data_IF_430011680410
#
_entry.id   IF_430011680410
#
_cell.length_a   1.000
_cell.length_b   1.000
_cell.length_c   1.000
_cell.angle_alpha   90.00
_cell.angle_beta   90.00
_cell.angle_gamma   90.00
#
_symmetry.space_group_name_H-M   'P 1'
#
loop_
_entity.id
_entity.type
_entity.pdbx_description
1 polymer ?
#
# COMPACT_ATOMS: atom_id res chain seq x y z
N UNK A 1 4.85 -38.12 -14.49
CA UNK A 1 4.40 -37.25 -13.62
C UNK A 1 3.17 -36.18 -13.49
N UNK A 2 2.16 -36.87 -14.17
CA UNK A 2 0.99 -35.94 -14.27
C UNK A 2 -0.44 -36.53 -13.94
N UNK A 3 0.06 -37.55 -12.82
CA UNK A 3 -1.01 -38.28 -11.95
C UNK A 3 -1.77 -36.98 -10.65
N UNK A 4 -0.65 -36.36 -10.11
CA UNK A 4 -0.62 -35.29 -9.45
C UNK A 4 -1.60 -34.15 -9.79
N UNK A 5 -1.67 -33.31 -10.79
CA UNK A 5 -2.34 -32.87 -11.50
C UNK A 5 -3.98 -32.85 -11.63
N UNK A 6 -3.82 -33.97 -12.17
CA UNK A 6 -5.30 -35.05 -11.97
C UNK A 6 -5.76 -35.20 -11.13
N UNK A 7 -5.13 -35.51 -9.68
CA UNK A 7 -5.64 -35.73 -7.95
C UNK A 7 -6.19 -34.17 -7.80
N UNK A 8 -5.62 -33.34 -8.20
CA UNK A 8 -5.96 -32.04 -7.62
C UNK A 8 -6.86 -31.25 -8.12
N UNK A 9 -6.78 -31.78 -9.30
CA UNK A 9 -8.13 -31.37 -10.14
C UNK A 9 -9.52 -32.10 -10.27
N UNK A 10 -9.31 -33.49 -9.52
CA UNK A 10 -10.74 -34.09 -9.69
C UNK A 10 -11.62 -33.83 -8.03
N UNK A 11 -10.63 -33.31 -7.11
CA UNK A 11 -11.02 -33.07 -5.93
C UNK A 11 -12.26 -31.89 -6.04
N UNK A 12 -12.34 -30.84 -6.76
CA UNK A 12 -12.90 -29.85 -6.40
C UNK A 12 -14.29 -29.89 -7.88
N UNK A 13 -15.34 -31.33 -7.35
CA UNK A 13 -16.52 -31.22 -8.33
C UNK A 13 -17.61 -30.88 -7.54
N UNK A 14 -17.95 -30.57 -7.08
CA UNK A 14 -19.12 -29.86 -6.15
C UNK A 14 -19.56 -28.78 -6.58
N UNK A 15 -20.40 -28.57 -7.02
CA UNK A 15 -21.01 -27.05 -7.24
C UNK A 15 -21.41 -25.90 -5.67
N UNK A 16 -20.59 -25.54 -5.49
CA UNK A 16 -20.66 -25.10 -4.03
C UNK A 16 -22.10 -24.31 -3.86
N UNK A 17 -23.46 -24.57 -2.71
CA UNK A 17 -24.94 -24.56 -2.43
C UNK A 17 -24.45 -22.61 -2.38
N UNK A 18 -25.08 -21.88 -3.07
CA UNK A 18 -25.20 -20.25 -2.84
C UNK A 18 -24.98 -19.73 -1.54
N UNK A 19 -24.95 -20.58 -0.55
CA UNK A 19 -25.06 -19.83 1.00
C UNK A 19 -23.82 -20.17 1.76
N UNK A 20 -22.55 -20.70 0.41
CA UNK A 20 -21.45 -20.93 1.72
C UNK A 20 -20.01 -19.71 0.74
N UNK A 21 -20.38 -18.55 -0.11
CA UNK A 21 -19.93 -17.60 -0.75
C UNK A 21 -20.00 -16.58 0.42
N UNK A 22 -20.21 -16.40 1.51
CA UNK A 22 -20.21 -15.76 2.73
C UNK A 22 -18.96 -15.34 3.39
N UNK A 23 -18.08 -14.24 2.81
CA UNK A 23 -16.37 -14.43 2.84
C UNK A 23 -16.71 -14.59 4.68
N UNK A 24 -16.08 -15.77 4.82
CA UNK A 24 -15.83 -16.06 6.28
C UNK A 24 -15.10 -15.40 7.11
N UNK A 25 -14.60 -14.98 8.30
CA UNK A 25 -13.93 -13.73 9.42
C UNK A 25 -12.41 -13.89 8.67
N UNK A 26 -12.10 -14.79 8.07
CA UNK A 26 -10.77 -14.97 7.22
C UNK A 26 -10.67 -14.01 6.15
N UNK A 27 -11.74 -13.56 5.16
CA UNK A 27 -11.57 -13.28 4.28
C UNK A 27 -11.30 -11.72 4.56
N UNK A 28 -12.44 -11.48 5.69
CA UNK A 28 -12.04 -10.32 6.46
C UNK A 28 -10.87 -9.45 6.95
N UNK A 29 -10.32 -10.64 7.45
CA UNK A 29 -9.07 -10.56 8.02
C UNK A 29 -8.23 -10.33 7.10
N UNK A 30 -8.42 -11.11 5.83
CA UNK A 30 -6.86 -10.31 4.66
C UNK A 30 -7.23 -9.37 4.05
N UNK A 31 -8.67 -8.78 3.82
CA UNK A 31 -8.86 -7.51 3.01
C UNK A 31 -8.55 -6.30 4.04
N UNK A 32 -8.87 -6.44 5.00
CA UNK A 32 -8.25 -5.77 6.35
C UNK A 32 -6.57 -5.29 6.14
N UNK A 33 -5.84 -6.93 6.41
CA UNK A 33 -4.26 -6.83 6.22
C UNK A 33 -4.14 -6.11 4.74
N UNK A 34 -4.66 -6.73 3.68
CA UNK A 34 -4.48 -5.68 2.49
C UNK A 34 -4.43 -4.26 2.54
N UNK A 35 -5.30 -3.64 3.45
CA UNK A 35 -5.57 -2.30 3.66
C UNK A 35 -4.14 -1.50 4.26
N UNK A 36 -4.04 -2.05 5.66
CA UNK A 36 -2.83 -1.57 6.42
C UNK A 36 -1.49 -1.82 5.62
N UNK A 37 -1.33 -3.31 4.91
CA UNK A 37 -0.17 -3.42 4.07
C UNK A 37 0.17 -2.26 3.05
N UNK A 38 -0.78 -1.30 2.38
CA UNK A 38 -0.88 -0.49 1.16
C UNK A 38 -0.82 0.81 2.64
N UNK A 39 -1.42 1.17 3.34
CA UNK A 39 -1.09 2.65 4.09
C UNK A 39 0.08 2.12 4.64
N UNK A 40 0.60 1.45 5.19
CA UNK A 40 1.84 1.16 5.80
C UNK A 40 2.89 1.69 3.80
N UNK A 41 2.82 1.29 3.33
CA UNK A 41 3.67 1.35 2.16
C UNK A 41 3.07 3.18 1.84
N UNK A 42 2.14 3.61 1.61
CA UNK A 42 2.15 4.79 1.30
C UNK A 42 2.78 5.48 2.53
N UNK A 43 2.52 5.48 4.00
CA UNK A 43 3.03 6.10 4.57
C UNK A 43 4.86 6.16 4.70
N UNK A 44 5.46 4.84 4.26
CA UNK A 44 6.94 4.79 3.97
C UNK A 44 7.09 5.61 2.36
N UNK A 45 6.62 5.84 1.33
CA UNK A 45 6.57 6.89 0.52
C UNK A 45 6.61 7.91 1.39
N UNK A 46 5.47 8.54 1.67
CA UNK A 46 5.34 9.71 1.97
C UNK A 46 6.93 10.60 2.99
N UNK A 47 6.81 9.21 4.02
CA UNK A 47 8.04 9.88 4.69
C UNK A 47 9.71 10.12 4.32
N UNK A 48 9.62 9.33 3.49
CA UNK A 48 10.58 9.20 2.14
C UNK A 48 10.74 10.85 1.42
N UNK A 49 9.95 11.06 0.95
CA UNK A 49 9.18 12.58 -0.09
C UNK A 49 9.69 13.45 0.97
N UNK A 50 9.09 13.50 2.13
CA UNK A 50 9.12 14.79 3.15
C UNK A 50 10.12 14.95 3.62
N UNK A 51 11.53 13.94 3.95
CA UNK A 51 12.53 13.70 4.37
C UNK A 51 13.26 15.10 3.20
N UNK A 52 13.49 14.39 2.01
CA UNK A 52 13.65 14.89 0.57
C UNK A 52 13.72 16.51 0.85
N UNK A 53 12.27 16.83 0.63
CA UNK A 53 11.92 17.72 0.74
C UNK A 53 12.57 18.93 1.60
N UNK A 54 12.47 18.17 3.36
CA UNK A 54 12.96 19.28 4.61
C UNK A 54 14.43 19.49 3.92
N UNK A 55 15.03 18.15 3.43
CA UNK A 55 16.50 18.69 3.47
C UNK A 55 16.92 19.62 1.91
N UNK A 56 15.52 19.86 0.86
CA UNK A 56 15.41 20.55 -0.11
C UNK A 56 15.55 22.26 0.34
N UNK A 57 14.66 22.23 1.42
CA UNK A 57 14.37 23.95 2.04
C UNK A 57 14.88 23.99 2.96
N UNK A 58 16.02 23.20 3.36
CA UNK A 58 17.36 23.54 4.49
C UNK A 58 18.52 24.09 3.25
N UNK A 59 18.26 23.64 2.36
CA UNK A 59 19.17 24.21 1.08
C UNK A 59 20.76 23.32 1.19
N UNK A 60 20.46 22.20 1.94
CA UNK A 60 21.76 21.07 1.91
C UNK A 60 22.10 21.03 0.87
N UNK A 61 21.32 20.46 -0.33
CA UNK A 61 21.61 20.49 -1.88
C UNK A 61 22.51 21.64 -2.55
N UNK A 62 22.79 22.90 -2.28
CA UNK A 62 23.46 24.21 -2.35
C UNK A 62 22.39 25.18 -3.02
N UNK A 63 21.05 24.96 -2.82
CA UNK A 63 20.26 26.25 -2.94
C UNK A 63 19.90 27.12 -2.02
N UNK A 64 20.28 28.66 -2.16
CA UNK A 64 20.08 28.95 -0.94
C UNK A 64 18.54 29.16 -0.44
N UNK A 65 18.49 29.34 0.77
CA UNK A 65 17.24 28.97 1.75
C UNK A 65 15.94 30.26 1.25
N UNK A 66 15.12 30.17 0.48
CA UNK A 66 13.98 30.93 0.39
C UNK A 66 14.32 32.11 1.53
N UNK A 67 14.62 33.45 1.03
CA UNK A 67 14.16 34.37 2.28
C UNK A 67 12.61 34.69 1.88
N UNK A 68 12.18 34.49 2.81
CA UNK A 68 10.59 34.91 3.08
C UNK A 68 10.70 36.24 2.61
N UNK A 69 10.11 36.68 1.66
CA UNK A 69 9.71 37.94 1.28
C UNK A 69 9.45 38.67 1.97
N UNK A 70 9.70 39.86 2.36
CA UNK A 70 9.33 41.03 3.17
C UNK A 70 9.01 41.78 2.18
N UNK A 71 6.97 41.67 2.22
CA UNK A 71 6.78 42.37 1.53
C UNK A 71 6.68 43.72 2.35
N UNK A 72 7.87 44.37 2.52
CA UNK A 72 7.78 46.14 2.44
C UNK A 72 6.19 46.41 1.05
N UNK A 73 5.01 46.70 1.81
CA UNK A 73 4.38 47.91 0.82
C UNK A 73 4.49 49.00 1.57
N UNK A 74 4.14 49.96 0.72
CA UNK A 74 4.12 51.27 0.35
C UNK A 74 5.26 52.13 0.58
#
# INVERSE_FOLDING_TARGET
>A
MNGLLIALVAKDNSIPEDKDVVAGWLGFSVFIALIVAVALLCWSLTRQLRKTRDARDAGVFGDQPKSEDHDTDA
#
